data_IF_780690297883
#
_entry.id   IF_780690297883
#
_cell.length_a   1.000
_cell.length_b   1.000
_cell.length_c   1.000
_cell.angle_alpha   90.00
_cell.angle_beta   90.00
_cell.angle_gamma   90.00
#
_symmetry.space_group_name_H-M   'P 1'
#
loop_
_entity.id
_entity.type
_entity.pdbx_description
1 polymer ?
#
# COMPACT_ATOMS: atom_id res chain seq x y z
N UNK A 1 -14.46 -26.87 13.98
CA UNK A 1 -14.21 -25.69 13.47
C UNK A 1 -13.38 -26.77 12.41
N UNK A 2 -12.17 -27.30 12.83
CA UNK A 2 -10.91 -27.67 12.19
C UNK A 2 -11.24 -28.29 10.97
N UNK A 3 -12.72 -29.36 10.85
CA UNK A 3 -13.29 -30.14 9.52
C UNK A 3 -13.86 -29.27 9.18
N UNK A 4 -14.64 -28.11 9.52
CA UNK A 4 -15.44 -27.45 8.50
C UNK A 4 -14.18 -26.48 7.68
N UNK A 5 -13.11 -25.94 8.12
CA UNK A 5 -11.76 -25.34 7.64
C UNK A 5 -11.47 -26.07 6.56
N UNK A 6 -10.84 -27.03 6.86
CA UNK A 6 -10.60 -28.64 5.89
C UNK A 6 -11.36 -28.59 4.87
N UNK A 7 -12.87 -28.43 5.06
CA UNK A 7 -13.72 -29.27 4.01
C UNK A 7 -13.69 -27.35 2.97
N UNK A 8 -13.39 -26.27 3.45
CA UNK A 8 -13.82 -25.26 3.55
C UNK A 8 -15.39 -24.59 3.26
N UNK A 9 -16.02 -25.11 4.21
CA UNK A 9 -17.93 -25.00 4.42
C UNK A 9 -18.07 -24.16 5.29
N UNK A 10 -16.98 -23.25 5.29
CA UNK A 10 -17.36 -21.68 6.73
C UNK A 10 -17.18 -20.95 5.77
N UNK A 11 -17.46 -20.92 4.57
CA UNK A 11 -17.23 -19.89 3.29
C UNK A 11 -17.95 -20.25 1.92
N UNK A 12 -18.85 -19.53 1.51
CA UNK A 12 -19.30 -19.76 -0.03
C UNK A 12 -17.98 -19.39 -0.82
N UNK A 13 -17.07 -18.81 -0.32
CA UNK A 13 -16.06 -17.97 -1.18
C UNK A 13 -14.66 -19.00 -1.44
N UNK A 14 -14.79 -19.90 -2.39
CA UNK A 14 -14.23 -21.20 -2.57
C UNK A 14 -12.30 -20.74 -2.90
N UNK A 15 -12.33 -19.10 -3.14
CA UNK A 15 -10.75 -18.70 -3.37
C UNK A 15 -10.70 -18.73 -2.32
N UNK A 16 -11.34 -17.81 -0.78
CA UNK A 16 -11.11 -17.79 0.52
C UNK A 16 -11.09 -19.11 1.16
N UNK A 17 -11.25 -20.13 0.85
CA UNK A 17 -11.22 -21.39 1.77
C UNK A 17 -10.14 -22.40 1.40
N UNK A 18 -9.54 -21.96 -0.32
CA UNK A 18 -8.43 -22.37 -0.91
C UNK A 18 -7.18 -22.00 -0.35
N UNK A 19 -7.46 -20.62 0.41
CA UNK A 19 -6.20 -20.01 1.26
C UNK A 19 -6.04 -20.06 2.83
N UNK A 20 -7.02 -21.11 3.40
CA UNK A 20 -6.62 -21.26 4.50
C UNK A 20 -6.48 -23.04 4.43
N UNK A 21 -6.79 -24.00 3.69
CA UNK A 21 -6.86 -25.17 3.01
C UNK A 21 -6.49 -25.69 2.60
N UNK A 22 -5.09 -26.67 2.01
CA UNK A 22 -4.85 -27.24 1.06
C UNK A 22 -5.68 -27.88 0.19
N UNK A 23 -6.53 -28.62 1.11
CA UNK A 23 -7.44 -29.87 0.59
C UNK A 23 -8.32 -29.21 -0.48
N UNK A 24 -8.95 -27.70 0.03
CA UNK A 24 -9.68 -27.17 -0.92
C UNK A 24 -8.64 -26.29 -2.32
N UNK A 25 -9.50 -27.41 -3.74
CA UNK A 25 -9.12 -26.81 -4.98
C UNK A 25 -9.13 -25.37 -5.29
N UNK A 26 -8.79 -24.35 -5.64
CA UNK A 26 -8.75 -23.19 -6.44
C UNK A 26 -9.62 -22.87 -7.17
N UNK A 27 -10.67 -22.18 -7.09
CA UNK A 27 -11.41 -21.68 -8.62
C UNK A 27 -10.24 -21.78 -10.12
N UNK A 28 -10.94 -22.35 -10.95
CA UNK A 28 -10.02 -22.12 -12.04
C UNK A 28 -9.71 -20.54 -12.65
N UNK A 29 -8.96 -20.26 -13.23
CA UNK A 29 -8.45 -18.89 -12.97
C UNK A 29 -8.45 -18.23 -14.57
N UNK A 30 -8.76 -17.61 -15.01
CA UNK A 30 -8.51 -17.06 -16.42
C UNK A 30 -7.14 -16.70 -16.87
N UNK A 31 -6.84 -16.94 -18.16
CA UNK A 31 -5.36 -16.68 -18.72
C UNK A 31 -4.89 -15.31 -18.61
N UNK A 32 -5.86 -14.47 -18.37
CA UNK A 32 -5.47 -12.88 -17.86
C UNK A 32 -4.94 -13.19 -16.73
N UNK A 33 -5.79 -13.55 -15.65
CA UNK A 33 -5.59 -14.03 -14.09
C UNK A 33 -4.46 -14.66 -14.02
N UNK A 34 -3.64 -15.28 -14.53
CA UNK A 34 -2.41 -15.63 -14.53
C UNK A 34 -1.70 -15.09 -14.82
N UNK A 35 -1.75 -14.34 -16.23
CA UNK A 35 -0.37 -13.60 -16.57
C UNK A 35 0.02 -12.73 -15.54
N UNK A 36 -1.23 -11.85 -15.42
CA UNK A 36 -1.30 -10.68 -14.04
C UNK A 36 -0.62 -11.42 -12.59
N UNK A 37 -0.44 -12.38 -12.40
CA UNK A 37 -0.25 -13.45 -11.00
C UNK A 37 0.67 -13.61 -11.29
N UNK A 38 1.25 -13.75 -12.46
CA UNK A 38 3.13 -13.98 -12.86
C UNK A 38 3.80 -12.88 -13.19
N UNK A 39 3.21 -11.63 -13.35
CA UNK A 39 3.84 -10.50 -13.39
C UNK A 39 3.88 -9.69 -11.91
N UNK A 40 2.87 -9.75 -11.40
CA UNK A 40 2.98 -9.44 -9.96
C UNK A 40 2.47 -9.96 -8.56
N UNK A 41 3.76 -11.02 -8.21
CA UNK A 41 3.11 -12.05 -7.69
C UNK A 41 2.61 -11.52 -5.87
N UNK A 42 3.43 -10.61 -5.66
CA UNK A 42 3.72 -10.09 -4.00
C UNK A 42 2.14 -9.42 -4.46
N UNK A 43 1.36 -8.50 -5.15
CA UNK A 43 -0.16 -8.18 -5.59
C UNK A 43 -1.39 -9.21 -5.70
N UNK A 44 -0.88 -10.48 -6.47
CA UNK A 44 -1.32 -11.80 -6.25
C UNK A 44 -2.03 -11.94 -4.57
N UNK A 45 -1.08 -12.31 -3.98
CA UNK A 45 -0.81 -12.63 -3.01
C UNK A 45 -1.59 -12.30 -2.04
N UNK A 46 -1.28 -10.82 -1.44
CA UNK A 46 -1.85 -9.52 -0.83
C UNK A 46 -3.57 -9.42 -1.44
N UNK A 47 -4.16 -10.07 -2.68
CA UNK A 47 -5.27 -9.81 -2.89
C UNK A 47 -5.31 -11.14 -2.32
N UNK A 48 -5.03 -12.35 -2.89
CA UNK A 48 -6.33 -13.19 -1.82
C UNK A 48 -6.46 -13.43 -0.79
N UNK A 49 -4.85 -12.66 0.13
CA UNK A 49 -5.06 -12.87 1.85
C UNK A 49 -6.06 -11.87 1.86
N UNK A 50 -6.04 -10.55 1.49
CA UNK A 50 -7.47 -9.69 1.36
C UNK A 50 -8.54 -10.37 1.77
N UNK A 51 -8.62 -11.27 0.14
CA UNK A 51 -9.72 -11.59 0.59
C UNK A 51 -10.55 -12.80 1.63
N UNK A 52 -9.35 -13.93 1.65
CA UNK A 52 -9.82 -14.59 2.65
C UNK A 52 -9.80 -13.63 4.23
N UNK A 53 -9.02 -12.71 4.33
CA UNK A 53 -9.57 -12.46 5.59
C UNK A 53 -11.08 -11.86 5.74
N UNK A 54 -11.22 -10.92 4.36
CA UNK A 54 -12.75 -10.29 4.32
C UNK A 54 -14.20 -11.73 4.69
N UNK A 55 -13.69 -12.58 4.13
CA UNK A 55 -14.31 -13.79 4.17
C UNK A 55 -14.53 -14.77 5.39
N UNK A 56 -13.57 -14.23 6.33
CA UNK A 56 -13.35 -14.54 7.64
C UNK A 56 -14.17 -13.56 8.74
N UNK A 57 -13.85 -12.75 8.03
CA UNK A 57 -14.23 -11.03 8.90
C UNK A 57 -15.96 -11.83 8.93
N UNK A 58 -16.81 -11.86 7.55
CA UNK A 58 -17.81 -12.03 7.29
C UNK A 58 -19.18 -13.48 7.48
N UNK A 59 -17.73 -13.81 7.82
CA UNK A 59 -18.64 -15.58 8.34
C UNK A 59 -18.61 -15.80 10.11
N UNK A 60 -17.40 -14.17 10.84
CA UNK A 60 -17.37 -14.37 11.81
C UNK A 60 -18.50 -13.50 12.33
N UNK A 61 -18.77 -12.53 11.73
CA UNK A 61 -19.96 -11.24 11.86
C UNK A 61 -21.43 -12.62 11.76
N UNK A 62 -21.36 -13.16 10.89
CA UNK A 62 -22.86 -14.04 10.75
C UNK A 62 -22.88 -15.33 11.96
N UNK A 63 -21.36 -15.78 12.58
CA UNK A 63 -21.59 -16.72 13.79
C UNK A 63 -21.44 -16.09 15.39
N UNK A 64 -21.30 -15.06 14.99
CA UNK A 64 -20.78 -14.80 16.74
C UNK A 64 -21.83 -13.88 17.01
N UNK A 65 -22.41 -13.72 17.84
CA UNK A 65 -23.30 -12.84 18.23
C UNK A 65 -22.40 -11.26 18.87
N UNK A 66 -23.91 -10.36 18.18
CA UNK A 66 -22.96 -8.64 18.29
C UNK A 66 -22.25 -8.37 20.14
N UNK A 67 -20.95 -8.33 19.59
CA UNK A 67 -20.95 -7.77 21.36
C UNK A 67 -20.83 -6.60 21.93
N UNK A 68 -21.49 -6.24 23.04
CA UNK A 68 -21.92 -4.45 22.79
C UNK A 68 -20.40 -3.73 22.84
N UNK A 69 -20.86 -2.81 22.35
CA UNK A 69 -20.05 -1.55 22.31
C UNK A 69 -18.58 -2.10 20.68
N UNK A 70 -18.85 -2.86 20.16
CA UNK A 70 -18.27 -3.70 18.99
C UNK A 70 -17.85 -2.76 17.17
N UNK A 71 -19.24 -1.67 17.63
CA UNK A 71 -19.95 -0.62 16.18
C UNK A 71 -19.62 0.62 17.00
N UNK A 72 -19.15 0.22 18.38
CA UNK A 72 -19.32 1.97 19.19
C UNK A 72 -18.26 2.78 18.09
N UNK A 73 -17.95 3.91 17.88
CA UNK A 73 -17.24 4.73 17.28
C UNK A 73 -16.02 4.54 18.43
N UNK A 74 -14.94 4.33 18.22
CA UNK A 74 -13.64 4.17 18.59
C UNK A 74 -13.10 5.45 18.91
N UNK A 75 -13.34 6.27 19.96
CA UNK A 75 -12.92 7.23 20.38
C UNK A 75 -11.51 7.27 20.72
N UNK A 76 -10.68 6.97 20.20
CA UNK A 76 -9.26 6.08 20.18
C UNK A 76 -8.95 8.20 20.02
N UNK A 77 -8.49 8.77 20.99
CA UNK A 77 -7.52 10.03 20.89
C UNK A 77 -6.88 10.15 19.88
N UNK A 78 -6.77 10.60 18.71
CA UNK A 78 -5.82 10.98 18.01
C UNK A 78 -4.96 12.34 18.51
N UNK A 79 -4.30 11.70 19.71
CA UNK A 79 -3.03 13.10 19.95
C UNK A 79 -2.38 13.15 18.84
N UNK A 80 -2.19 14.60 18.44
CA UNK A 80 -1.36 14.87 17.28
C UNK A 80 0.27 15.26 18.27
N UNK A 81 1.34 14.30 17.77
CA UNK A 81 2.18 14.12 18.98
C UNK A 81 3.11 15.69 18.48
N UNK A 82 3.71 16.26 19.31
CA UNK A 82 3.94 17.96 18.59
C UNK A 82 5.33 17.06 18.09
N UNK A 83 6.42 17.96 17.25
CA UNK A 83 7.88 17.54 16.78
C UNK A 83 8.60 17.85 17.35
N UNK A 84 8.45 17.73 18.86
CA UNK A 84 9.56 17.40 19.17
C UNK A 84 9.46 15.81 20.36
N UNK A 85 8.17 15.49 20.31
CA UNK A 85 7.99 14.38 20.86
C UNK A 85 8.26 13.21 19.64
N UNK A 86 8.73 13.43 18.41
CA UNK A 86 8.48 12.57 17.36
C UNK A 86 10.11 13.15 17.34
N UNK A 87 10.88 14.41 17.62
CA UNK A 87 12.39 14.38 17.89
C UNK A 87 13.04 13.50 18.94
N UNK A 88 12.72 13.01 20.09
CA UNK A 88 12.69 12.25 21.00
C UNK A 88 12.72 11.12 21.09
N UNK A 89 11.64 10.50 19.91
CA UNK A 89 11.13 8.87 20.05
C UNK A 89 11.86 8.09 18.63
N UNK A 90 12.23 8.40 17.97
CA UNK A 90 12.89 8.08 16.85
C UNK A 90 14.41 9.02 15.66
N UNK A 91 14.61 10.11 17.07
CA UNK A 91 15.81 10.59 16.46
C UNK A 91 15.83 11.28 15.09
N UNK A 92 14.63 11.90 14.88
CA UNK A 92 14.49 12.59 13.52
C UNK A 92 15.22 13.54 13.92
N UNK A 93 16.29 14.30 13.16
CA UNK A 93 16.65 15.80 13.07
C UNK A 93 15.85 16.53 12.20
N UNK A 94 15.65 17.80 12.26
CA UNK A 94 14.52 18.60 11.37
C UNK A 94 15.86 18.98 10.21
N UNK A 95 15.23 18.84 8.66
CA UNK A 95 15.86 18.91 7.36
C UNK A 95 15.48 20.30 7.59
N UNK A 96 17.22 21.02 7.10
CA UNK A 96 17.59 21.77 6.82
C UNK A 96 17.36 22.13 5.13
N UNK A 97 16.24 23.20 4.87
CA UNK A 97 16.02 23.01 3.19
C UNK A 97 15.73 21.66 2.34
N UNK A 98 14.57 21.24 2.26
CA UNK A 98 14.16 19.51 2.09
C UNK A 98 14.78 19.89 0.32
N UNK A 99 14.42 21.37 -0.23
CA UNK A 99 14.69 21.27 -1.62
C UNK A 99 15.94 20.90 -1.99
N UNK A 100 16.48 21.59 -1.16
CA UNK A 100 17.91 21.32 -1.77
C UNK A 100 18.65 19.92 -2.04
N UNK A 101 18.08 18.88 -1.79
CA UNK A 101 18.26 17.54 -1.55
C UNK A 101 17.36 16.58 -2.70
N UNK A 102 16.29 17.55 -2.99
CA UNK A 102 15.43 16.58 -4.22
C UNK A 102 15.84 17.30 -5.57
N UNK A 103 16.98 17.87 -5.61
CA UNK A 103 17.66 18.03 -6.88
C UNK A 103 18.74 17.90 -6.39
N UNK A 104 19.52 16.59 -7.44
CA UNK A 104 21.15 17.36 -6.90
C UNK A 104 21.73 18.46 -7.45
N UNK A 105 23.38 19.08 -7.77
CA UNK A 105 23.51 20.05 -7.36
C UNK A 105 22.90 20.68 -8.79
N UNK A 106 22.44 21.74 -8.99
CA UNK A 106 22.06 22.44 -9.91
C UNK A 106 22.87 22.62 -11.36
N UNK A 107 22.76 22.15 -12.28
CA UNK A 107 24.19 22.88 -13.22
C UNK A 107 24.51 24.01 -13.34
N UNK A 108 25.70 24.61 -13.56
CA UNK A 108 25.65 26.02 -13.64
C UNK A 108 25.30 26.99 -14.72
N UNK A 109 24.29 27.99 -15.22
CA UNK A 109 23.12 28.17 -16.14
C UNK A 109 24.44 28.64 -16.60
N UNK A 110 23.92 28.47 -18.20
CA UNK A 110 24.84 28.72 -19.06
C UNK A 110 25.04 30.27 -19.48
N UNK A 111 26.13 31.27 -19.47
CA UNK A 111 26.15 32.42 -19.43
C UNK A 111 25.52 32.83 -20.91
N UNK A 112 24.83 32.74 -21.46
CA UNK A 112 24.41 33.96 -23.04
C UNK A 112 25.23 34.72 -22.68
N UNK A 113 26.67 34.40 -22.85
CA UNK A 113 27.65 35.69 -23.58
C UNK A 113 27.25 36.28 -24.84
N UNK A 114 26.88 37.35 -25.05
CA UNK A 114 25.74 37.87 -26.01
C UNK A 114 27.49 37.66 -26.98
N UNK A 115 27.19 36.96 -28.11
CA UNK A 115 28.24 37.05 -29.40
C UNK A 115 27.47 38.16 -30.05
N UNK A 116 28.91 38.98 -30.58
CA UNK A 116 29.18 39.91 -31.00
C UNK A 116 29.16 39.77 -32.35
N UNK A 117 28.36 40.97 -32.95
CA UNK A 117 28.93 41.70 -34.19
C UNK A 117 28.83 43.29 -34.90
N UNK A 118 30.05 43.96 -34.76
CA UNK A 118 30.10 45.13 -35.38
C UNK A 118 29.46 45.38 -36.93
N UNK A 119 28.21 45.69 -37.18
CA UNK A 119 27.65 46.62 -38.62
C UNK A 119 28.37 47.66 -38.97
N UNK A 120 29.60 47.17 -39.52
CA UNK A 120 29.85 48.40 -40.78
C UNK A 120 29.45 50.06 -40.76
N UNK A 121 30.77 50.59 -40.70
CA UNK A 121 30.36 51.99 -41.20
C UNK A 121 30.81 52.14 -42.73
N UNK A 122 30.19 52.80 -43.49
CA UNK A 122 30.40 53.87 -44.46
C UNK A 122 29.34 54.21 -45.35
N UNK A 123 29.09 55.41 -46.27
CA UNK A 123 29.82 56.78 -46.50
C UNK A 123 29.19 57.57 -45.81
#
# INVERSE_FOLDING_TARGET
VEAAIEEGTWTDDRLAASVLSPSVDPPTRSLRGRVWAWLYPERAVRRRVRRATDAVAAAADEALPAVPGESAARTVPVVRPTLSDLQRGVGLQRAVAPTAVARGPLPPEPSLEADDRPEGESP
#
